data_IF_828371137074
#
_entry.id   IF_828371137074
#
_cell.length_a   1.000
_cell.length_b   1.000
_cell.length_c   1.000
_cell.angle_alpha   90.00
_cell.angle_beta   90.00
_cell.angle_gamma   90.00
#
_symmetry.space_group_name_H-M   'P 1'
#
loop_
_entity.id
_entity.type
_entity.pdbx_description
1 polymer ?
#
# COMPACT_ATOMS: atom_id res chain seq x y z
N UNK A 1 16.18 28.59 -28.40
CA UNK A 1 16.37 26.95 -28.78
C UNK A 1 16.32 26.85 -27.65
N UNK A 2 15.41 26.22 -26.29
CA UNK A 2 15.61 25.80 -24.86
C UNK A 2 14.90 24.56 -24.81
N UNK A 3 14.02 23.96 -25.91
CA UNK A 3 13.31 22.99 -25.83
C UNK A 3 14.06 21.59 -26.16
N UNK A 4 14.69 21.57 -26.73
CA UNK A 4 15.73 20.12 -26.54
C UNK A 4 15.75 19.65 -25.21
N UNK A 5 16.92 20.52 -24.21
CA UNK A 5 16.89 19.73 -22.73
C UNK A 5 15.87 18.97 -22.02
N UNK A 6 14.63 20.03 -22.33
CA UNK A 6 13.22 19.50 -21.05
C UNK A 6 12.68 18.12 -22.44
N UNK A 7 12.22 18.07 -22.66
CA UNK A 7 12.02 16.85 -23.90
C UNK A 7 13.19 15.51 -23.94
N UNK A 8 14.36 15.32 -23.70
CA UNK A 8 15.09 14.71 -23.74
C UNK A 8 14.98 14.12 -22.00
N UNK A 9 14.78 15.09 -21.33
CA UNK A 9 15.02 14.84 -19.78
C UNK A 9 13.39 14.35 -19.70
N UNK A 10 12.29 14.43 -19.96
CA UNK A 10 11.15 14.03 -20.06
C UNK A 10 11.33 12.48 -20.19
N UNK A 11 11.72 11.88 -21.91
CA UNK A 11 11.69 11.35 -22.38
C UNK A 11 12.48 10.16 -22.00
N UNK A 12 13.85 10.55 -21.00
CA UNK A 12 14.80 9.72 -20.21
C UNK A 12 13.96 9.10 -19.26
N UNK A 13 13.32 10.55 -18.42
CA UNK A 13 12.48 9.91 -16.62
C UNK A 13 11.01 9.06 -17.31
N UNK A 14 10.55 9.54 -18.84
CA UNK A 14 9.28 8.55 -18.63
C UNK A 14 9.93 7.06 -19.09
N UNK A 15 11.09 6.83 -19.85
CA UNK A 15 11.80 5.06 -20.14
C UNK A 15 12.14 4.94 -18.43
N UNK A 16 12.87 5.60 -17.48
CA UNK A 16 13.39 5.00 -16.47
C UNK A 16 12.10 4.77 -15.69
N UNK A 17 10.56 5.41 -15.27
CA UNK A 17 9.44 5.00 -14.91
C UNK A 17 8.58 3.78 -15.08
N UNK A 18 9.13 3.83 -16.43
CA UNK A 18 8.16 2.32 -17.61
C UNK A 18 9.24 1.31 -17.16
N UNK A 19 10.75 1.51 -16.46
CA UNK A 19 11.43 0.04 -16.36
C UNK A 19 10.85 -0.25 -14.77
N UNK A 20 10.62 0.58 -14.10
CA UNK A 20 9.79 0.43 -12.83
C UNK A 20 8.51 -0.07 -12.88
N UNK A 21 7.71 -0.08 -13.58
CA UNK A 21 6.38 -0.73 -13.97
C UNK A 21 5.76 0.54 -13.43
N UNK A 22 5.94 1.99 -13.32
CA UNK A 22 4.99 3.24 -13.44
C UNK A 22 5.12 3.66 -14.56
N UNK A 23 4.21 3.28 -15.85
CA UNK A 23 4.38 4.30 -17.14
C UNK A 23 3.95 5.96 -16.50
N UNK A 24 4.56 6.58 -16.60
CA UNK A 24 3.49 8.04 -16.24
C UNK A 24 2.69 8.51 -17.22
N UNK A 25 1.82 9.26 -16.65
CA UNK A 25 0.74 9.77 -17.59
C UNK A 25 1.33 11.12 -18.05
N UNK A 26 1.04 11.66 -19.51
CA UNK A 26 1.26 13.40 -19.76
C UNK A 26 1.02 14.32 -18.95
N UNK A 27 -0.33 13.53 -18.45
CA UNK A 27 -0.79 14.90 -17.26
C UNK A 27 0.65 15.06 -15.90
N UNK A 28 0.56 13.96 -15.66
CA UNK A 28 1.90 13.87 -14.59
C UNK A 28 3.09 14.43 -15.07
N UNK A 29 3.43 14.39 -16.05
CA UNK A 29 4.81 14.57 -16.97
C UNK A 29 4.90 15.90 -16.30
N UNK A 30 3.68 16.59 -17.14
CA UNK A 30 3.68 17.91 -17.53
C UNK A 30 3.48 18.38 -16.02
N UNK A 31 3.20 18.14 -14.79
CA UNK A 31 3.05 18.69 -13.57
C UNK A 31 4.23 18.24 -12.78
N UNK A 32 4.73 17.51 -13.44
CA UNK A 32 6.41 17.39 -12.99
C UNK A 32 7.52 18.26 -13.59
N UNK A 33 7.51 18.18 -14.64
CA UNK A 33 8.84 19.02 -15.02
C UNK A 33 8.89 20.35 -15.26
N UNK A 34 8.04 21.23 -14.58
CA UNK A 34 8.51 22.69 -14.03
C UNK A 34 8.54 22.66 -12.44
N UNK A 35 8.04 21.84 -11.76
CA UNK A 35 9.03 21.32 -10.56
C UNK A 35 10.31 21.03 -9.66
N UNK A 36 10.80 20.42 -11.09
CA UNK A 36 12.80 20.24 -11.22
C UNK A 36 13.60 21.53 -11.24
N UNK A 37 14.76 21.27 -11.21
CA UNK A 37 16.12 21.54 -11.66
C UNK A 37 16.59 21.41 -12.42
N UNK A 38 16.62 21.77 -13.99
CA UNK A 38 17.12 21.21 -15.35
C UNK A 38 18.64 20.73 -14.98
N UNK A 39 19.43 21.62 -14.19
CA UNK A 39 20.73 21.17 -14.34
C UNK A 39 21.18 19.92 -13.10
N UNK A 40 20.11 19.28 -12.63
CA UNK A 40 19.96 18.53 -11.37
C UNK A 40 20.55 17.25 -12.42
N UNK A 41 21.24 16.45 -11.87
CA UNK A 41 21.67 14.93 -12.74
C UNK A 41 20.59 14.17 -12.95
N UNK A 42 20.78 13.72 -13.99
CA UNK A 42 19.18 12.93 -14.82
C UNK A 42 18.95 11.67 -13.53
N UNK A 43 19.99 10.80 -13.33
CA UNK A 43 20.18 9.42 -11.94
C UNK A 43 19.01 10.21 -10.79
N UNK A 44 19.54 11.45 -10.28
CA UNK A 44 18.55 12.04 -9.53
C UNK A 44 16.96 12.26 -9.74
N UNK A 45 17.14 13.10 -10.90
CA UNK A 45 15.43 13.45 -11.38
C UNK A 45 14.72 11.94 -11.62
N UNK A 46 15.38 11.11 -12.08
CA UNK A 46 15.30 9.55 -12.39
C UNK A 46 13.96 9.26 -10.66
N UNK A 47 15.11 9.15 -9.63
CA UNK A 47 15.02 8.58 -8.69
C UNK A 47 13.68 9.70 -7.91
N UNK A 48 13.73 11.43 -8.32
CA UNK A 48 12.89 11.52 -7.70
C UNK A 48 11.23 11.35 -8.14
N UNK A 49 11.80 11.29 -9.67
CA UNK A 49 10.25 11.12 -10.25
C UNK A 49 9.83 9.88 -9.35
N UNK A 50 10.22 8.88 -9.63
CA UNK A 50 9.56 7.41 -8.92
C UNK A 50 9.36 7.81 -7.45
N UNK A 51 9.86 8.98 -6.63
CA UNK A 51 9.40 8.39 -5.21
C UNK A 51 8.30 9.47 -5.59
N UNK A 52 8.13 10.42 -6.33
CA UNK A 52 6.72 11.32 -6.46
C UNK A 52 6.24 10.75 -7.01
N UNK A 53 6.08 9.91 -8.13
CA UNK A 53 4.95 8.98 -8.53
C UNK A 53 4.19 7.98 -7.86
N UNK A 54 5.28 7.16 -6.91
CA UNK A 54 4.84 6.27 -5.73
C UNK A 54 3.87 6.93 -5.19
N UNK A 55 4.00 8.50 -4.75
CA UNK A 55 3.47 8.56 -3.47
C UNK A 55 1.84 9.54 -3.87
N UNK A 56 1.86 8.86 -5.66
CA UNK A 56 0.33 9.87 -5.64
C UNK A 56 -0.28 8.56 -6.44
N UNK A 57 -1.99 9.30 -6.55
CA UNK A 57 -3.17 8.01 -6.84
C UNK A 57 -2.51 7.87 -8.33
N UNK A 58 -2.62 6.28 -8.42
CA UNK A 58 -2.31 5.34 -9.66
C UNK A 58 -3.34 6.29 -10.76
N UNK A 59 -4.45 6.14 -10.78
CA UNK A 59 -5.00 6.71 -12.27
C UNK A 59 -5.16 7.91 -12.65
N UNK A 60 -4.21 9.21 -11.44
CA UNK A 60 -4.16 10.11 -11.94
C UNK A 60 -2.49 10.19 -12.23
N UNK A 61 -1.53 9.32 -12.18
CA UNK A 61 -0.67 9.73 -12.64
C UNK A 61 0.24 8.61 -13.46
N UNK A 62 -0.30 7.39 -13.90
CA UNK A 62 -0.20 6.49 -14.85
C UNK A 62 -0.69 6.30 -16.16
N UNK A 63 -0.21 5.76 -17.12
CA UNK A 63 -0.88 5.47 -18.15
C UNK A 63 -1.91 4.36 -18.47
N UNK A 64 -2.68 4.11 -18.58
CA UNK A 64 -3.79 3.35 -18.71
C UNK A 64 -3.57 2.55 -20.35
N UNK A 65 -3.25 1.45 -19.98
CA UNK A 65 -3.10 0.45 -21.47
C UNK A 65 -4.04 -0.68 -21.08
N UNK A 66 -4.54 -1.76 -21.84
CA UNK A 66 -5.57 -2.74 -21.97
C UNK A 66 -4.84 -4.20 -20.86
N UNK A 67 -3.23 -4.15 -21.36
CA UNK A 67 -2.78 -4.78 -20.69
C UNK A 67 -2.06 -4.48 -18.95
N UNK A 68 -2.07 -3.47 -18.62
CA UNK A 68 -1.65 -3.00 -17.36
C UNK A 68 -2.78 -2.67 -16.57
N UNK A 69 -4.37 -2.90 -17.02
CA UNK A 69 -5.04 -2.83 -15.96
C UNK A 69 -5.64 -3.92 -16.09
N UNK A 70 -6.86 -4.30 -15.00
CA UNK A 70 -7.72 -5.26 -14.93
C UNK A 70 -8.67 -5.47 -16.04
N UNK A 71 -8.76 -7.02 -16.75
CA UNK A 71 -9.78 -7.29 -17.42
C UNK A 71 -11.35 -7.32 -17.06
N UNK A 72 -12.25 -7.15 -18.02
CA UNK A 72 -13.70 -6.67 -17.84
C UNK A 72 -14.28 -8.35 -17.03
N UNK A 73 -14.76 -7.98 -15.59
CA UNK A 73 -15.07 -9.11 -14.91
C UNK A 73 -14.24 -9.58 -14.01
N UNK A 74 -13.83 -9.15 -13.54
CA UNK A 74 -12.33 -9.92 -12.68
C UNK A 74 -12.83 -9.73 -11.65
N UNK A 75 -14.34 -9.23 -11.22
CA UNK A 75 -14.59 -9.51 -9.47
C UNK A 75 -16.19 -10.60 -10.25
N UNK A 76 -16.58 -11.14 -10.60
CA UNK A 76 -17.45 -12.12 -11.28
C UNK A 76 -17.02 -13.41 -10.28
N UNK A 77 -17.95 -13.78 -9.67
CA UNK A 77 -17.94 -15.07 -8.64
C UNK A 77 -18.16 -15.71 -9.06
N UNK A 78 -19.63 -16.07 -10.13
CA UNK A 78 -19.28 -17.28 -11.14
C UNK A 78 -18.48 -17.79 -11.44
N UNK A 79 -17.36 -17.27 -12.00
CA UNK A 79 -15.85 -17.90 -12.52
C UNK A 79 -15.44 -18.69 -11.57
N UNK A 80 -15.44 -19.84 -11.52
CA UNK A 80 -14.59 -20.51 -10.24
C UNK A 80 -13.10 -20.40 -9.72
N UNK A 81 -12.47 -19.67 -11.19
CA UNK A 81 -10.88 -19.48 -11.40
C UNK A 81 -10.41 -19.17 -12.29
N UNK A 82 -9.71 -18.50 -12.75
CA UNK A 82 -8.51 -17.92 -13.87
C UNK A 82 -7.24 -17.31 -13.83
N UNK A 83 -6.91 -17.11 -14.77
CA UNK A 83 -5.70 -17.05 -14.23
C UNK A 83 -5.58 -15.30 -15.25
N UNK A 84 -4.46 -14.48 -14.34
CA UNK A 84 -4.65 -13.39 -14.84
C UNK A 84 -2.71 -13.19 -15.49
N UNK A 85 -2.44 -12.70 -16.74
CA UNK A 85 -0.88 -12.31 -17.58
C UNK A 85 -1.17 -11.16 -17.25
N UNK A 86 0.04 -10.67 -16.33
CA UNK A 86 0.70 -9.48 -15.81
C UNK A 86 1.97 -9.30 -16.72
N UNK A 87 2.23 -7.65 -16.50
CA UNK A 87 2.54 -7.00 -15.02
C UNK A 87 0.84 -6.19 -14.89
N UNK A 88 0.26 -5.88 -14.07
CA UNK A 88 -0.63 -5.18 -13.24
C UNK A 88 -0.15 -4.82 -12.48
N UNK A 89 0.13 -3.15 -12.27
CA UNK A 89 0.78 -1.99 -11.23
C UNK A 89 -0.92 -1.81 -10.56
N UNK A 90 -0.46 -1.62 -9.06
CA UNK A 90 -2.02 -1.60 -8.52
C UNK A 90 -1.73 -0.79 -7.57
N UNK A 91 -2.60 0.20 -6.66
CA UNK A 91 -2.42 0.55 -5.45
C UNK A 91 -3.38 -0.15 -4.49
N UNK A 92 -3.06 -0.17 -3.19
CA UNK A 92 -3.77 -0.66 -1.88
C UNK A 92 -4.69 -0.02 -1.30
N UNK A 93 -5.91 0.33 -1.15
CA UNK A 93 -6.97 1.03 -0.57
C UNK A 93 -7.58 0.92 0.66
N UNK A 94 -7.24 -0.49 1.25
CA UNK A 94 -7.64 -1.68 2.51
C UNK A 94 -6.45 -1.98 2.87
N UNK A 95 -6.27 -2.69 4.06
CA UNK A 95 -5.78 -4.01 4.37
C UNK A 95 -6.24 -4.43 5.69
N UNK A 96 -6.53 -5.83 6.21
CA UNK A 96 -7.16 -6.11 7.13
C UNK A 96 -6.92 -7.45 7.06
N UNK A 97 -6.38 -7.68 8.52
CA UNK A 97 -5.70 -9.11 9.11
C UNK A 97 -7.24 -9.69 9.26
N UNK A 98 -7.54 -11.09 8.41
CA UNK A 98 -8.64 -11.70 8.77
C UNK A 98 -8.55 -12.65 9.52
N UNK A 99 -7.44 -13.44 9.80
CA UNK A 99 -6.82 -14.37 10.68
C UNK A 99 -7.27 -13.77 12.11
N UNK A 100 -7.02 -13.01 12.86
CA UNK A 100 -7.07 -11.97 13.76
C UNK A 100 -8.25 -11.71 14.43
N UNK A 101 -8.92 -12.41 15.72
CA UNK A 101 -10.17 -11.38 16.27
C UNK A 101 -9.54 -10.03 16.54
N UNK A 102 -10.96 -8.92 15.68
CA UNK A 102 -11.18 -7.81 15.82
C UNK A 102 -10.98 -6.92 16.87
N UNK A 103 -11.17 -7.62 18.29
CA UNK A 103 -10.75 -7.15 19.83
C UNK A 103 -9.54 -6.79 20.20
N UNK A 104 -8.77 -8.63 19.85
CA UNK A 104 -7.24 -8.21 19.41
C UNK A 104 -6.20 -7.46 18.74
N UNK A 105 -6.54 -7.03 17.33
CA UNK A 105 -6.43 -5.68 16.72
C UNK A 105 -6.39 -4.51 17.65
N UNK A 106 -7.82 -4.24 18.19
CA UNK A 106 -8.37 -2.71 18.64
C UNK A 106 -7.16 -2.80 20.13
N UNK A 107 -7.11 -3.65 20.78
CA UNK A 107 -6.11 -3.78 22.35
C UNK A 107 -4.55 -3.65 21.27
N UNK A 108 -4.19 -3.79 20.51
CA UNK A 108 -2.83 -4.07 19.87
C UNK A 108 -2.76 -2.29 19.25
N UNK A 109 -3.67 -1.89 18.98
CA UNK A 109 -3.65 -0.23 18.40
C UNK A 109 -3.07 0.52 19.79
N UNK A 110 -4.50 0.45 20.65
CA UNK A 110 -4.35 0.91 21.67
C UNK A 110 -3.37 1.09 22.91
N UNK A 111 -2.64 -0.19 22.85
CA UNK A 111 -1.72 -0.51 23.52
C UNK A 111 -0.02 0.59 22.52
N UNK A 112 -0.42 0.58 21.64
CA UNK A 112 0.96 1.16 20.96
C UNK A 112 0.66 2.69 21.24
N UNK A 113 -0.44 3.11 21.06
CA UNK A 113 -0.63 5.02 21.13
C UNK A 113 -0.37 5.27 22.63
N UNK A 114 -0.41 4.33 23.54
CA UNK A 114 -0.19 4.43 25.18
C UNK A 114 1.24 4.48 25.18
N UNK A 115 2.00 3.85 24.41
CA UNK A 115 3.50 3.12 24.53
C UNK A 115 3.75 2.02 25.36
N UNK A 116 2.42 1.11 25.40
CA UNK A 116 2.32 0.27 26.53
C UNK A 116 2.64 -0.77 25.47
N UNK A 117 4.23 -1.76 25.13
CA UNK A 117 4.62 -2.53 24.60
C UNK A 117 4.03 -3.95 25.74
N UNK A 118 3.04 -4.79 25.59
CA UNK A 118 2.53 -6.04 26.61
C UNK A 118 3.45 -7.09 26.61
N UNK A 119 4.56 -7.75 26.93
CA UNK A 119 4.61 -8.99 27.63
C UNK A 119 3.81 -9.38 27.86
N UNK A 120 3.40 -10.89 27.53
CA UNK A 120 2.74 -12.17 28.10
C UNK A 120 2.60 -11.99 29.68
N UNK A 121 1.22 -11.87 29.85
CA UNK A 121 1.24 -12.19 31.80
C UNK A 121 2.30 -11.03 32.36
N UNK A 122 2.00 -9.39 32.56
CA UNK A 122 2.08 -8.83 33.44
C UNK A 122 1.95 -7.07 33.10
N UNK A 123 0.83 -6.72 34.22
CA UNK A 123 0.69 -5.37 33.37
C UNK A 123 1.50 -4.17 34.37
N UNK A 124 2.57 -4.13 33.82
CA UNK A 124 3.47 -3.20 34.50
C UNK A 124 3.50 -1.36 33.86
N UNK A 125 2.82 -0.61 34.90
CA UNK A 125 2.19 0.63 34.78
C UNK A 125 4.56 1.54 34.67
N UNK A 126 4.37 1.90 33.53
CA UNK A 126 6.03 2.63 33.40
C UNK A 126 5.87 4.01 34.51
N UNK A 127 6.38 4.20 35.19
CA UNK A 127 7.00 4.88 36.12
C UNK A 127 8.23 5.57 35.66
N UNK A 128 8.30 7.13 35.23
CA UNK A 128 9.65 7.64 35.07
C UNK A 128 10.36 7.62 35.51
N UNK A 129 11.64 6.76 35.37
CA UNK A 129 12.86 7.30 36.07
C UNK A 129 14.10 6.36 34.69
N UNK A 130 15.27 7.44 34.59
CA UNK A 130 15.65 7.64 33.27
C UNK A 130 16.98 6.23 33.46
N UNK A 131 17.61 6.50 32.20
CA UNK A 131 18.93 5.85 31.73
C UNK A 131 18.91 4.38 30.90
N UNK A 132 19.30 4.47 29.99
CA UNK A 132 19.84 4.01 28.69
C UNK A 132 20.03 2.14 29.32
N UNK A 133 19.53 1.81 28.43
CA UNK A 133 20.98 0.49 27.76
C UNK A 133 19.56 0.06 26.52
N UNK A 134 20.57 -0.76 25.30
CA UNK A 134 20.01 -1.76 24.35
C UNK A 134 18.71 -2.97 25.22
N UNK A 135 17.13 -2.30 25.12
CA UNK A 135 16.80 -4.00 25.32
C UNK A 135 15.47 -3.94 24.10
N UNK A 136 15.63 -4.52 23.00
CA UNK A 136 14.95 -5.11 22.09
C UNK A 136 13.86 -6.20 22.58
N UNK A 137 12.57 -5.66 23.24
CA UNK A 137 11.63 -6.48 23.54
C UNK A 137 10.96 -7.12 22.07
N UNK A 138 10.43 -7.88 22.29
CA UNK A 138 9.50 -8.75 21.27
C UNK A 138 8.77 -7.87 21.85
N UNK A 139 8.00 -7.55 20.89
CA UNK A 139 6.82 -6.47 20.39
C UNK A 139 6.08 -8.44 20.50
N UNK A 140 4.74 -8.38 20.66
CA UNK A 140 4.01 -9.38 20.38
C UNK A 140 3.63 -9.66 18.81
N UNK A 141 3.54 -11.08 19.18
CA UNK A 141 4.31 -11.14 16.52
C UNK A 141 3.25 -10.82 16.19
N UNK A 142 3.81 -9.51 15.61
CA UNK A 142 2.88 -9.17 14.29
C UNK A 142 2.16 -9.96 13.62
N UNK A 143 0.89 -10.02 13.40
CA UNK A 143 0.03 -10.88 12.92
C UNK A 143 0.66 -11.37 11.55
N UNK A 144 0.86 -12.71 11.21
CA UNK A 144 1.25 -13.42 10.19
C UNK A 144 0.25 -12.90 9.02
N UNK A 145 -0.70 -12.97 9.39
CA UNK A 145 -2.14 -12.65 8.33
C UNK A 145 -2.88 -14.18 8.89
N UNK A 146 -4.03 -14.62 7.70
CA UNK A 146 -3.71 -14.32 6.01
C UNK A 146 -4.65 -12.48 6.24
N UNK A 147 -3.59 -11.87 5.33
CA UNK A 147 -4.42 -10.56 4.79
C UNK A 147 -5.30 -10.50 4.03
N UNK A 148 -6.43 -9.39 3.94
CA UNK A 148 -7.17 -8.74 2.99
C UNK A 148 -7.00 -7.71 2.54
N UNK A 149 -6.91 -7.56 1.16
CA UNK A 149 -6.51 -6.00 0.67
C UNK A 149 -7.64 -5.89 0.02
N UNK A 150 -7.30 -4.48 -0.40
CA UNK A 150 -8.54 -3.87 -1.58
C UNK A 150 -7.91 -3.00 -2.45
N UNK A 151 -7.49 -3.77 -3.72
CA UNK A 151 -6.80 -3.04 -4.79
C UNK A 151 -7.66 -2.61 -5.56
N UNK A 152 -6.58 -1.53 -6.23
CA UNK A 152 -6.95 -0.49 -7.50
C UNK A 152 -6.28 -0.48 -8.81
N UNK A 153 -6.59 -0.52 -9.94
CA UNK A 153 -5.87 -0.68 -10.72
C UNK A 153 -5.61 1.01 -11.33
N UNK A 154 -4.91 1.31 -12.31
CA UNK A 154 -4.79 2.57 -13.07
C UNK A 154 -6.53 2.59 -13.90
N UNK A 155 -7.25 2.60 -13.94
CA UNK A 155 -8.39 2.12 -14.58
C UNK A 155 -9.66 2.91 -13.48
N UNK A 156 -9.23 2.51 -12.06
CA UNK A 156 -9.85 2.55 -11.12
C UNK A 156 -10.83 1.19 -10.58
N UNK A 157 -10.87 0.40 -11.49
CA UNK A 157 -11.23 -0.87 -10.47
C UNK A 157 -10.85 -1.97 -9.67
N UNK A 158 -11.62 -1.82 -8.88
CA UNK A 158 -11.50 -2.22 -7.17
C UNK A 158 -11.36 -3.65 -7.44
N UNK A 159 -10.85 -4.48 -6.39
CA UNK A 159 -10.53 -5.71 -6.53
C UNK A 159 -10.14 -6.51 -5.28
N UNK A 160 -10.90 -7.50 -4.84
CA UNK A 160 -10.28 -7.87 -3.31
C UNK A 160 -9.48 -8.79 -3.92
N UNK A 161 -8.23 -8.81 -2.71
CA UNK A 161 -6.85 -9.61 -2.52
C UNK A 161 -7.04 -10.52 -1.57
N UNK A 162 -6.67 -11.36 -1.44
CA UNK A 162 -6.37 -11.97 -0.37
C UNK A 162 -4.66 -12.88 -0.09
N UNK A 163 -4.25 -13.30 1.06
CA UNK A 163 -2.92 -13.64 0.75
C UNK A 163 -3.04 -15.59 1.19
N UNK A 164 -2.79 -16.37 -0.36
CA UNK A 164 -2.92 -18.02 -0.28
C UNK A 164 -1.61 -17.90 0.62
N UNK A 165 -0.27 -17.58 0.29
CA UNK A 165 0.80 -17.27 0.83
C UNK A 165 1.43 -16.08 1.70
N UNK A 166 2.12 -16.00 2.78
CA UNK A 166 2.41 -14.98 3.34
C UNK A 166 3.37 -14.16 2.42
N UNK A 167 3.18 -12.88 1.97
CA UNK A 167 3.79 -11.63 0.98
C UNK A 167 4.70 -11.09 2.24
N UNK A 168 5.66 -10.94 1.55
CA UNK A 168 6.64 -9.97 2.48
C UNK A 168 6.33 -8.50 2.14
N UNK A 169 6.10 -7.87 3.71
CA UNK A 169 5.92 -6.05 3.20
C UNK A 169 4.31 -6.06 3.43
N UNK A 170 3.24 -6.94 3.25
CA UNK A 170 1.96 -7.13 3.59
C UNK A 170 1.68 -7.23 4.74
N UNK A 171 1.03 -6.40 5.38
CA UNK A 171 0.29 -5.95 7.01
C UNK A 171 -0.46 -5.15 7.52
N UNK A 172 -0.79 -4.96 8.26
CA UNK A 172 -2.36 -4.04 8.69
C UNK A 172 -1.14 -2.67 8.61
N UNK A 173 -0.08 -2.41 8.96
CA UNK A 173 0.59 -1.27 9.25
C UNK A 173 1.10 -0.31 7.75
N UNK A 174 1.22 -1.82 6.80
CA UNK A 174 1.31 -0.59 5.27
C UNK A 174 0.83 0.44 5.05
N UNK A 175 1.50 1.29 4.51
CA UNK A 175 0.77 2.26 3.59
C UNK A 175 -0.31 2.16 2.85
N UNK A 176 -1.35 3.03 2.92
CA UNK A 176 -1.90 3.13 2.39
C UNK A 176 -1.54 3.84 0.90
N UNK A 177 -1.94 3.53 -0.19
CA UNK A 177 -1.74 4.04 -1.42
C UNK A 177 -0.55 3.21 -1.90
N UNK A 178 0.15 2.30 -1.08
CA UNK A 178 1.33 1.36 -1.67
C UNK A 178 1.11 1.17 -3.14
N UNK A 179 1.87 0.66 -3.53
CA UNK A 179 2.17 -0.02 -5.03
C UNK A 179 2.32 -1.20 -4.96
N UNK A 180 1.91 -1.97 -5.74
CA UNK A 180 2.50 -3.07 -6.22
C UNK A 180 2.35 -3.73 -7.44
N UNK A 181 2.70 -4.46 -8.00
CA UNK A 181 3.05 -4.95 -9.16
C UNK A 181 2.32 -6.62 -9.22
N UNK A 182 1.49 -6.98 -10.04
CA UNK A 182 1.23 -8.47 -9.90
C UNK A 182 1.40 -9.06 -11.02
N UNK A 183 1.75 -10.19 -10.81
CA UNK A 183 2.47 -10.83 -12.08
C UNK A 183 1.72 -12.46 -12.39
N UNK A 184 1.06 -12.93 -13.40
CA UNK A 184 0.83 -14.02 -13.36
C UNK A 184 0.12 -14.42 -12.40
N UNK A 185 -0.60 -14.07 -11.45
CA UNK A 185 -1.57 -14.11 -10.55
C UNK A 185 -2.98 -15.09 -10.77
N UNK A 186 -3.50 -15.71 -9.79
CA UNK A 186 -4.83 -16.10 -9.87
C UNK A 186 -5.78 -15.71 -9.53
N UNK A 187 -7.23 -15.20 -10.23
CA UNK A 187 -8.24 -14.72 -9.46
C UNK A 187 -9.60 -16.28 -9.34
N UNK A 188 -10.00 -16.45 -8.11
CA UNK A 188 -10.91 -17.27 -8.11
C UNK A 188 -12.11 -16.63 -7.20
N UNK A 189 -12.85 -16.82 -8.12
CA UNK A 189 -14.50 -16.18 -7.61
C UNK A 189 -14.63 -14.82 -7.34
N UNK A 190 -13.90 -14.16 -7.56
CA UNK A 190 -13.50 -12.89 -8.17
C UNK A 190 -12.30 -11.60 -7.18
N UNK A 191 -11.88 -12.70 -6.31
CA UNK A 191 -10.81 -12.60 -5.03
C UNK A 191 -9.60 -12.67 -6.07
N UNK A 192 -8.41 -11.93 -5.74
CA UNK A 192 -6.90 -12.25 -6.67
C UNK A 192 -6.47 -12.61 -4.93
N UNK A 193 -5.92 -14.35 -5.35
CA UNK A 193 -4.94 -14.77 -4.99
C UNK A 193 -3.34 -14.50 -4.94
N UNK A 194 -2.79 -13.99 -3.63
CA UNK A 194 -1.54 -13.54 -3.60
C UNK A 194 -0.87 -14.58 -2.47
N UNK A 195 0.37 -14.31 -3.83
CA UNK A 195 1.75 -15.09 -3.38
C UNK A 195 2.74 -14.44 -3.58
N UNK A 196 4.07 -15.00 -2.96
CA UNK A 196 5.30 -14.31 -3.13
C UNK A 196 6.12 -14.23 -4.33
N UNK A 197 5.79 -14.86 -5.44
CA UNK A 197 6.02 -15.04 -6.99
C UNK A 197 4.98 -14.41 -7.48
N UNK A 198 4.07 -13.78 -7.25
CA UNK A 198 3.21 -13.25 -8.09
C UNK A 198 2.99 -11.53 -7.69
N UNK A 199 3.86 -11.39 -6.56
CA UNK A 199 3.56 -9.70 -6.03
C UNK A 199 4.95 -9.20 -5.64
N UNK A 200 5.31 -8.17 -6.78
CA UNK A 200 6.64 -7.27 -6.62
C UNK A 200 6.07 -5.73 -5.26
N UNK A 201 6.50 -5.66 -4.38
CA UNK A 201 6.00 -4.75 -3.53
C UNK A 201 7.18 -3.04 -4.24
N UNK A 202 6.78 -2.30 -4.58
CA UNK A 202 6.88 -0.90 -5.01
C UNK A 202 7.22 0.09 -3.99
N UNK A 203 6.36 -0.13 -2.67
CA UNK A 203 6.13 1.03 -2.00
C UNK A 203 5.55 1.78 -1.98
N UNK A 204 5.77 3.58 -1.53
CA UNK A 204 5.02 4.32 -1.69
C UNK A 204 3.47 4.61 -1.21
N UNK A 205 3.04 5.67 -0.74
CA UNK A 205 2.18 6.20 0.38
C UNK A 205 1.54 7.66 -0.35
N UNK A 206 0.63 7.51 -0.37
CA UNK A 206 -0.63 8.55 -0.63
C UNK A 206 -1.33 9.03 0.82
N UNK A 207 -0.38 9.84 1.17
CA UNK A 207 -0.52 10.57 2.36
C UNK A 207 -1.46 11.22 3.19
N UNK A 208 -2.34 11.94 1.97
CA UNK A 208 -3.84 11.99 2.49
C UNK A 208 -4.77 10.71 2.70
N UNK A 209 -5.24 9.68 2.04
CA UNK A 209 -5.61 8.37 1.97
C UNK A 209 -4.96 7.19 2.97
N UNK A 210 -3.76 7.81 3.60
CA UNK A 210 -2.94 6.98 4.86
C UNK A 210 -3.71 7.51 5.90
N UNK A 211 -3.65 8.96 5.84
CA UNK A 211 -3.76 9.72 7.35
C UNK A 211 -5.15 9.41 7.30
N UNK A 212 -6.45 9.49 6.39
CA UNK A 212 -7.85 9.18 6.81
C UNK A 212 -8.44 7.78 7.21
N UNK A 213 -7.63 7.15 6.66
CA UNK A 213 -7.62 5.59 6.44
C UNK A 213 -7.78 5.02 8.33
N UNK A 214 -6.43 5.73 8.33
CA UNK A 214 -5.69 5.36 9.73
C UNK A 214 -6.81 5.59 11.02
N UNK A 215 -7.11 7.17 10.92
CA UNK A 215 -8.25 8.00 11.48
C UNK A 215 -9.82 6.96 12.07
N UNK A 216 -10.24 6.83 10.23
CA UNK A 216 -11.36 5.90 10.23
C UNK A 216 -11.48 4.18 10.74
N UNK A 217 -10.20 3.61 10.48
CA UNK A 217 -9.83 2.51 11.04
C UNK A 217 -10.13 2.73 12.81
N UNK A 218 -9.40 3.36 13.43
CA UNK A 218 -9.27 3.45 14.53
C UNK A 218 -10.60 3.36 14.88
N UNK A 219 -11.20 4.12 14.23
CA UNK A 219 -12.67 4.81 14.71
C UNK A 219 -13.62 3.25 15.02
N UNK A 220 -13.71 2.77 13.59
CA UNK A 220 -14.71 1.85 13.54
C UNK A 220 -14.20 0.19 14.58
N UNK A 221 -12.89 0.62 14.97
CA UNK A 221 -12.66 -0.70 15.97
C UNK A 221 -12.93 -0.30 17.55
N UNK A 222 -13.09 1.25 17.40
CA UNK A 222 -13.92 1.73 19.00
C UNK A 222 -15.30 1.09 19.22
N UNK A 223 -16.21 2.00 17.92
CA UNK A 223 -17.37 1.69 17.95
C UNK A 223 -17.73 0.22 17.92
N UNK A 224 -17.30 -1.23 17.23
CA UNK A 224 -17.21 -2.38 17.38
C UNK A 224 -16.93 -3.15 18.46
N UNK A 225 -15.67 -2.41 18.96
CA UNK A 225 -14.77 -3.18 20.77
C UNK A 225 -16.66 -2.92 21.61
N UNK A 226 -17.21 -2.09 21.35
CA UNK A 226 -18.15 -1.86 22.16
C UNK A 226 -17.76 -0.99 23.61
N UNK A 227 -17.43 0.46 22.90
CA UNK A 227 -18.65 1.23 23.88
C UNK A 227 -19.51 1.69 23.65
N UNK A 228 -20.43 1.03 23.60
CA UNK A 228 -21.90 1.45 24.77
C UNK A 228 -21.85 2.53 25.33
N UNK A 229 -21.87 3.83 25.10
CA UNK A 229 -21.61 4.64 26.42
C UNK A 229 -22.46 3.82 27.79
N UNK A 230 -21.40 3.71 28.66
CA UNK A 230 -21.74 3.41 29.95
C UNK A 230 -22.29 4.98 30.61
N UNK A 231 -23.35 5.53 29.77
CA UNK A 231 -23.91 6.73 30.89
C UNK A 231 -25.17 5.72 31.43
N UNK A 232 -25.00 5.86 32.99
CA UNK A 232 -25.64 5.99 33.86
C UNK A 232 -26.77 7.23 33.79
#
# INVERSE_FOLDING_TARGET
>A
MATGNANEISASISTYLKSRHMPPSQIWLQSFLPSIKLNTPIVALQKTALFRILSTDLQASTQRTPTSCFQVGITDSAVKERTIRGPVTVQVLDVEDIGRSRWGQFEAMDAQDRGETRRGQEVIRVVPEEQNQDSSTPLAPASSGPHKLLLQDAAGTRVFAMELFDVQGVNENMPIGTKLVLQNFVVARGVILLEPRNVEMLGGKVDAWDKKWREERKQALKQKAGIRGGGS
#
